data_IF_042275052314
#
_entry.id   IF_042275052314
#
_cell.length_a   1.000
_cell.length_b   1.000
_cell.length_c   1.000
_cell.angle_alpha   90.00
_cell.angle_beta   90.00
_cell.angle_gamma   90.00
#
_symmetry.space_group_name_H-M   'P 1'
#
loop_
_entity.id
_entity.type
_entity.pdbx_description
1 polymer ?
#
# COMPACT_ATOMS: atom_id res chain seq x y z
N UNK A 1 -8.02 1.68 26.02
CA UNK A 1 -7.01 2.38 25.26
C UNK A 1 -6.38 1.54 24.31
N UNK A 2 -5.70 0.25 24.29
CA UNK A 2 -5.00 0.14 23.37
C UNK A 2 -5.87 -0.76 22.17
N UNK A 3 -7.21 -1.23 22.77
CA UNK A 3 -7.76 -2.55 21.54
C UNK A 3 -8.45 -0.92 20.69
N UNK A 4 -9.05 0.22 21.12
CA UNK A 4 -9.21 1.08 19.99
C UNK A 4 -8.67 1.49 19.09
N UNK A 5 -7.16 1.64 19.39
CA UNK A 5 -6.22 2.45 18.42
C UNK A 5 -6.16 0.93 17.85
N UNK A 6 -6.16 -0.52 17.84
CA UNK A 6 -6.51 -1.61 16.95
C UNK A 6 -6.87 -1.62 16.08
N UNK A 7 -8.42 -1.44 16.85
CA UNK A 7 -9.30 -0.96 15.83
C UNK A 7 -9.67 -0.10 14.89
N UNK A 8 -8.79 0.83 15.01
CA UNK A 8 -8.62 2.17 14.75
C UNK A 8 -8.10 1.63 13.12
N UNK A 9 -6.98 1.54 13.36
CA UNK A 9 -5.71 0.85 12.92
C UNK A 9 -6.44 0.10 11.30
N UNK A 10 -6.86 -1.35 12.41
CA UNK A 10 -8.20 -2.27 10.89
C UNK A 10 -8.49 -1.50 10.21
N UNK A 11 -9.49 -0.61 10.68
CA UNK A 11 -10.27 0.13 10.61
C UNK A 11 -10.12 0.78 9.06
N UNK A 12 -9.21 1.71 9.41
CA UNK A 12 -8.38 2.43 8.42
C UNK A 12 -7.38 1.38 7.25
N UNK A 13 -7.19 0.10 7.44
CA UNK A 13 -6.75 -0.58 6.46
C UNK A 13 -8.18 -1.14 5.84
N UNK A 14 -9.15 -1.52 6.47
CA UNK A 14 -10.34 -1.87 5.78
C UNK A 14 -10.87 -0.74 4.94
N UNK A 15 -11.19 0.28 5.11
CA UNK A 15 -11.34 1.56 4.21
C UNK A 15 -10.47 1.79 2.95
N UNK A 16 -9.33 1.51 3.30
CA UNK A 16 -8.38 2.06 2.28
C UNK A 16 -8.30 0.26 1.03
N UNK A 17 -8.92 -0.64 1.29
CA UNK A 17 -8.58 -1.86 0.95
C UNK A 17 -10.34 -1.98 -0.17
N UNK A 18 -10.75 -1.54 0.59
CA UNK A 18 -12.28 -1.23 0.11
C UNK A 18 -12.14 -0.42 -1.19
N UNK A 19 -11.56 0.79 -0.55
CA UNK A 19 -11.76 2.24 -2.14
C UNK A 19 -10.78 1.71 -3.23
N UNK A 20 -9.51 1.06 -2.86
CA UNK A 20 -8.64 0.13 -4.30
C UNK A 20 -9.89 -0.53 -4.53
N UNK A 21 -10.18 -1.36 -4.52
CA UNK A 21 -10.89 -2.59 -4.93
C UNK A 21 -12.03 -2.05 -6.01
N UNK A 22 -12.61 -0.82 -5.50
CA UNK A 22 -14.03 -0.04 -6.05
C UNK A 22 -13.07 0.26 -7.35
N UNK A 23 -12.24 0.70 -7.31
CA UNK A 23 -11.48 1.78 -8.30
C UNK A 23 -10.98 0.86 -9.25
N UNK A 24 -10.50 -0.18 -9.28
CA UNK A 24 -9.72 -1.21 -9.95
C UNK A 24 -10.14 -2.70 -10.31
N UNK A 25 -10.35 -3.20 -11.44
CA UNK A 25 -11.06 -4.62 -11.93
C UNK A 25 -11.08 -5.50 -10.78
N UNK A 26 -12.52 -6.03 -11.06
CA UNK A 26 -12.71 -6.97 -9.55
C UNK A 26 -11.89 -8.18 -10.10
N UNK A 27 -10.64 -8.73 -9.22
CA UNK A 27 -10.13 -9.90 -9.39
C UNK A 27 -10.20 -10.94 -8.20
N UNK A 28 -10.37 -12.02 -8.20
CA UNK A 28 -10.62 -12.96 -7.06
C UNK A 28 -9.31 -12.36 -5.43
N UNK A 29 -7.86 -12.47 -5.67
CA UNK A 29 -7.18 -11.83 -4.90
C UNK A 29 -7.58 -10.52 -4.30
N UNK A 30 -8.22 -9.45 -5.20
CA UNK A 30 -8.37 -8.40 -4.24
C UNK A 30 -9.59 -8.46 -3.49
N UNK A 31 -10.54 -9.58 -3.71
CA UNK A 31 -11.92 -9.86 -2.42
C UNK A 31 -11.41 -10.16 -1.59
N UNK A 32 -10.67 -11.49 -2.00
CA UNK A 32 -9.90 -12.06 -0.69
C UNK A 32 -8.71 -10.82 0.09
N UNK A 33 -8.31 -10.14 -0.39
CA UNK A 33 -7.78 -9.10 0.56
C UNK A 33 -8.87 -8.38 1.17
N UNK A 34 -9.67 -7.54 1.25
CA UNK A 34 -10.93 -6.87 1.19
C UNK A 34 -11.62 -7.42 2.56
N UNK A 35 -12.06 -8.98 1.92
CA UNK A 35 -12.34 -9.93 3.04
C UNK A 35 -11.98 -10.35 4.44
N UNK A 36 -10.19 -10.54 4.18
CA UNK A 36 -9.26 -10.59 5.21
C UNK A 36 -9.49 -9.29 6.18
N UNK A 37 -8.73 -8.26 5.82
CA UNK A 37 -8.91 -7.26 6.42
C UNK A 37 -10.22 -6.62 6.78
N UNK A 38 -11.42 -6.58 6.08
CA UNK A 38 -12.66 -6.22 6.69
C UNK A 38 -12.91 -7.06 7.95
N UNK A 39 -12.87 -8.52 8.17
CA UNK A 39 -13.17 -9.53 9.18
C UNK A 39 -12.59 -9.11 10.34
N UNK A 40 -10.82 -8.80 9.95
CA UNK A 40 -9.85 -8.40 10.83
C UNK A 40 -10.58 -7.06 11.18
N UNK A 41 -10.86 -6.36 10.71
CA UNK A 41 -11.19 -4.93 11.63
C UNK A 41 -12.64 -4.96 12.43
N UNK A 42 -13.42 -6.14 11.78
CA UNK A 42 -14.64 -5.89 12.32
C UNK A 42 -14.30 -7.10 13.66
N UNK A 43 -13.79 -7.84 13.58
CA UNK A 43 -13.29 -9.01 15.08
C UNK A 43 -12.38 -7.49 15.56
N UNK A 44 -11.98 -7.06 15.53
CA UNK A 44 -11.40 -6.15 16.09
C UNK A 44 -11.83 -4.88 16.82
N UNK A 45 -13.03 -4.58 16.51
CA UNK A 45 -13.96 -3.94 17.26
C UNK A 45 -14.48 -4.24 18.19
N UNK A 46 -15.00 -5.91 17.29
CA UNK A 46 -16.05 -6.67 18.11
C UNK A 46 -15.49 -6.99 19.54
N UNK A 47 -14.08 -7.18 19.75
CA UNK A 47 -12.71 -7.58 20.65
C UNK A 47 -12.92 -6.28 21.92
N UNK A 48 -13.14 -4.86 21.73
CA UNK A 48 -12.73 -4.25 22.60
C UNK A 48 -14.16 -4.82 23.73
N UNK A 49 -13.86 -4.26 24.91
CA UNK A 49 -14.21 -4.81 26.10
C UNK A 49 -15.83 -4.37 26.20
N UNK A 50 -16.04 -3.00 25.78
CA UNK A 50 -17.18 -2.04 25.71
C UNK A 50 -18.49 -3.05 25.10
N UNK A 51 -18.05 -3.24 23.89
CA UNK A 51 -19.14 -3.51 22.62
C UNK A 51 -19.45 -4.64 22.59
N UNK A 52 -18.14 -5.99 23.53
CA UNK A 52 -18.33 -7.13 23.61
C UNK A 52 -19.75 -7.44 24.64
N UNK A 53 -19.51 -6.59 25.70
CA UNK A 53 -20.65 -6.59 26.72
C UNK A 53 -21.80 -6.40 26.14
N UNK A 54 -21.90 -5.17 25.02
CA UNK A 54 -23.57 -4.55 24.48
C UNK A 54 -23.98 -5.98 23.45
N UNK A 55 -22.57 -6.19 22.56
CA UNK A 55 -23.27 -7.51 21.52
C UNK A 55 -23.69 -8.76 22.20
N UNK A 56 -23.08 -9.31 23.48
CA UNK A 56 -22.91 -10.10 24.09
C UNK A 56 -24.49 -10.47 24.21
N UNK A 57 -25.56 -8.97 24.89
CA UNK A 57 -26.77 -9.22 24.87
C UNK A 57 -27.64 -9.84 24.09
N UNK A 58 -27.26 -9.67 22.72
CA UNK A 58 -28.30 -10.15 21.28
C UNK A 58 -27.47 -11.41 20.38
N UNK A 59 -25.82 -11.52 20.78
CA UNK A 59 -25.35 -12.10 19.86
C UNK A 59 -24.93 -13.38 20.86
N UNK A 60 -23.91 -14.49 20.66
CA UNK A 60 -22.89 -14.98 20.56
C UNK A 60 -22.02 -14.56 20.18
N UNK A 61 -21.18 -13.77 20.82
CA UNK A 61 -19.64 -12.92 20.45
C UNK A 61 -18.30 -14.10 20.16
N UNK A 62 -18.54 -14.73 20.96
CA UNK A 62 -17.62 -16.30 20.73
C UNK A 62 -17.79 -16.72 19.67
N UNK A 63 -18.52 -16.99 18.92
CA UNK A 63 -18.96 -17.72 18.04
C UNK A 63 -19.00 -16.51 16.59
N UNK A 64 -19.20 -15.28 16.73
CA UNK A 64 -18.67 -14.52 15.76
C UNK A 64 -17.45 -14.59 15.79
N UNK A 65 -17.15 -13.97 17.07
CA UNK A 65 -15.48 -13.48 17.00
C UNK A 65 -14.65 -14.97 15.96
N UNK A 66 -15.07 -16.70 15.96
CA UNK A 66 -14.43 -17.77 15.55
C UNK A 66 -14.42 -17.66 14.35
N UNK A 67 -16.33 -16.82 13.67
CA UNK A 67 -16.11 -17.00 12.41
C UNK A 67 -15.51 -15.52 11.75
N UNK A 68 -15.07 -14.67 12.41
CA UNK A 68 -14.31 -13.23 11.73
C UNK A 68 -12.91 -13.75 11.76
N UNK A 69 -12.28 -14.32 12.54
CA UNK A 69 -10.94 -15.64 12.46
C UNK A 69 -10.97 -16.29 11.16
N UNK A 70 -11.92 -16.74 11.30
CA UNK A 70 -12.10 -17.93 10.29
C UNK A 70 -12.24 -17.25 8.99
N UNK A 71 -13.03 -16.37 8.42
CA UNK A 71 -13.01 -15.80 7.45
C UNK A 71 -11.50 -14.59 7.40
N UNK A 72 -10.92 -14.26 8.17
CA UNK A 72 -9.64 -13.79 8.12
C UNK A 72 -8.13 -14.66 7.43
N UNK A 73 -8.36 -15.56 8.26
CA UNK A 73 -7.58 -16.88 7.94
C UNK A 73 -7.78 -17.52 6.38
N UNK A 74 -9.08 -17.72 6.11
CA UNK A 74 -9.46 -18.07 4.84
C UNK A 74 -9.19 -17.43 3.69
N UNK A 75 -9.52 -16.25 3.82
CA UNK A 75 -8.91 -15.25 3.09
C UNK A 75 -7.07 -15.25 2.87
N UNK A 76 -6.75 -15.17 3.95
CA UNK A 76 -5.23 -14.63 3.78
C UNK A 76 -4.56 -16.25 3.20
N UNK A 77 -4.98 -17.31 3.83
CA UNK A 77 -4.85 -18.69 2.56
C UNK A 77 -5.01 -18.90 1.65
N UNK A 78 -6.44 -17.85 0.93
CA UNK A 78 -6.76 -18.16 -0.63
C UNK A 78 -5.72 -16.62 -0.72
N UNK A 79 -4.75 -15.85 -0.89
CA UNK A 79 -4.01 -15.20 -0.94
C UNK A 79 -2.53 -15.37 -1.11
N UNK A 80 -2.60 -16.35 -0.31
CA UNK A 80 -0.58 -17.43 -0.32
C UNK A 80 -1.05 -18.00 -1.47
N UNK A 81 -1.88 -18.86 -1.38
CA UNK A 81 -2.54 -20.29 -1.94
C UNK A 81 -2.01 -19.69 -3.45
N UNK A 82 -3.05 -18.21 -3.97
CA UNK A 82 -3.05 -17.69 -5.67
C UNK A 82 -1.58 -17.05 -6.03
N UNK A 83 -0.48 -17.43 -4.89
CA UNK A 83 1.30 -16.91 -5.63
C UNK A 83 1.35 -18.78 -6.02
N UNK A 84 1.03 -19.79 -5.70
CA UNK A 84 1.10 -20.88 -6.28
C UNK A 84 0.85 -21.05 -7.89
N UNK A 85 1.78 -21.93 -8.69
CA UNK A 85 1.44 -22.05 -9.89
C UNK A 85 -0.18 -22.53 -10.57
N UNK A 86 -1.35 -21.97 -10.30
CA UNK A 86 -2.33 -22.27 -10.90
C UNK A 86 -3.05 -22.33 -12.20
N UNK A 87 -3.02 -22.99 -13.58
CA UNK A 87 -3.16 -22.56 -14.41
C UNK A 87 -4.26 -21.98 -14.89
N UNK A 88 -5.23 -21.83 -14.11
CA UNK A 88 -5.99 -20.75 -14.85
C UNK A 88 -7.15 -20.03 -13.89
N UNK A 89 -7.61 -19.14 -14.27
CA UNK A 89 -8.41 -18.31 -13.26
C UNK A 89 -9.88 -18.91 -12.53
N UNK A 90 -10.38 -19.84 -13.13
CA UNK A 90 -11.29 -20.63 -12.57
C UNK A 90 -10.95 -22.01 -11.55
N UNK A 91 -9.61 -22.06 -12.01
CA UNK A 91 -9.23 -23.13 -10.59
C UNK A 91 -9.36 -21.83 -9.50
N UNK A 92 -7.94 -20.92 -8.98
CA UNK A 92 -8.29 -20.00 -8.41
C UNK A 92 -9.37 -19.70 -7.87
N UNK A 93 -10.46 -19.90 -8.38
CA UNK A 93 -12.16 -19.87 -7.79
C UNK A 93 -12.72 -20.70 -7.35
N UNK A 94 -12.49 -21.67 -7.87
CA UNK A 94 -12.99 -23.46 -7.44
C UNK A 94 -12.26 -22.86 -6.08
N UNK A 95 -11.50 -23.31 -5.89
CA UNK A 95 -9.61 -23.58 -4.97
C UNK A 95 -10.38 -22.37 -3.35
N UNK A 96 -10.58 -21.24 -4.22
CA UNK A 96 -11.31 -20.16 -2.79
C UNK A 96 -12.44 -20.98 -2.23
N UNK A 97 -13.82 -21.24 -2.97
CA UNK A 97 -14.67 -21.83 -3.00
C UNK A 97 -14.20 -22.91 -2.22
N UNK A 98 -13.68 -23.75 -2.23
CA UNK A 98 -13.52 -25.10 -1.21
C UNK A 98 -13.15 -24.35 0.17
N UNK A 99 -12.26 -23.34 -0.23
CA UNK A 99 -11.46 -22.82 0.84
C UNK A 99 -12.82 -22.47 2.00
N UNK A 100 -13.49 -21.75 1.57
CA UNK A 100 -14.19 -21.16 2.08
C UNK A 100 -15.47 -22.27 2.62
N UNK A 101 -15.86 -22.88 2.02
CA UNK A 101 -16.58 -24.28 2.41
C UNK A 101 -16.31 -25.04 3.39
N UNK A 102 -14.88 -25.42 3.55
CA UNK A 102 -14.03 -26.07 4.60
C UNK A 102 -14.27 -25.12 5.84
N UNK A 103 -14.01 -23.75 5.59
CA UNK A 103 -13.95 -22.89 6.82
C UNK A 103 -15.58 -22.41 7.60
N UNK A 104 -16.33 -22.80 6.54
CA UNK A 104 -17.72 -23.01 7.33
C UNK A 104 -18.16 -24.16 7.87
N UNK A 105 -17.70 -25.10 7.50
CA UNK A 105 -17.65 -26.36 7.91
C UNK A 105 -16.97 -26.42 9.42
N UNK A 106 -15.91 -25.90 9.55
CA UNK A 106 -15.06 -25.76 10.62
C UNK A 106 -15.72 -25.09 11.68
N UNK A 107 -16.23 -23.79 11.36
CA UNK A 107 -17.34 -23.52 12.16
C UNK A 107 -18.12 -24.08 12.77
N UNK A 108 -18.73 -24.19 11.90
CA UNK A 108 -20.05 -25.72 12.23
C UNK A 108 -20.06 -26.45 13.14
N UNK A 109 -18.87 -27.14 12.83
CA UNK A 109 -18.37 -28.41 13.67
C UNK A 109 -17.68 -27.93 15.07
N UNK A 110 -17.19 -27.06 15.29
CA UNK A 110 -16.84 -26.04 16.31
C UNK A 110 -17.94 -25.86 17.21
N UNK A 111 -19.16 -25.17 16.82
CA UNK A 111 -20.61 -24.85 16.94
C UNK A 111 -20.72 -26.27 17.66
N UNK A 112 -21.38 -27.66 16.57
CA UNK A 112 -22.44 -28.38 17.22
C UNK A 112 -21.39 -29.51 18.31
N UNK A 113 -20.13 -29.45 17.95
CA UNK A 113 -19.32 -30.46 18.68
C UNK A 113 -18.72 -29.87 20.11
N UNK A 114 -19.53 -28.71 20.37
CA UNK A 114 -18.66 -27.85 21.69
C UNK A 114 -16.89 -27.55 21.61
N UNK A 115 -16.33 -28.03 20.71
CA UNK A 115 -15.32 -28.13 20.64
C UNK A 115 -14.42 -26.67 19.78
N UNK A 116 -14.59 -25.53 20.61
CA UNK A 116 -14.05 -24.38 19.83
C UNK A 116 -12.84 -24.17 19.22
N UNK A 117 -11.90 -25.57 19.62
CA UNK A 117 -10.77 -25.71 19.45
C UNK A 117 -10.22 -26.22 18.41
N UNK A 118 -11.30 -26.73 17.42
CA UNK A 118 -10.85 -27.32 15.97
C UNK A 118 -10.84 -25.99 14.97
N UNK A 119 -12.10 -24.84 15.26
CA UNK A 119 -11.79 -23.93 14.77
C UNK A 119 -10.44 -23.44 14.67
N UNK A 120 -10.12 -22.96 16.50
CA UNK A 120 -8.24 -22.35 16.57
C UNK A 120 -7.36 -23.50 15.84
N UNK A 121 -7.75 -24.49 16.08
CA UNK A 121 -6.51 -25.37 14.60
C UNK A 121 -6.52 -25.33 13.20
N UNK A 122 -7.75 -25.02 12.95
CA UNK A 122 -7.88 -24.84 11.41
C UNK A 122 -7.54 -23.56 11.16
N UNK A 123 -7.35 -22.25 12.08
CA UNK A 123 -7.11 -21.03 11.36
C UNK A 123 -5.49 -20.59 12.26
N UNK A 124 -5.07 -21.76 13.23
CA UNK A 124 -3.51 -21.82 13.07
C UNK A 124 -2.75 -22.47 12.11
N UNK A 125 -3.67 -23.52 11.56
CA UNK A 125 -3.13 -24.36 10.08
C UNK A 125 -2.64 -23.54 8.82
N UNK A 126 -4.10 -22.31 8.54
CA UNK A 126 -4.08 -21.45 7.60
C UNK A 126 -3.17 -20.63 7.77
N UNK A 127 -2.99 -19.70 9.22
CA UNK A 127 -1.84 -18.80 9.18
C UNK A 127 -0.53 -19.27 9.36
N UNK A 128 -0.07 -20.73 9.70
CA UNK A 128 0.73 -21.26 9.57
C UNK A 128 1.10 -21.41 8.36
N UNK A 129 0.10 -22.10 7.46
CA UNK A 129 1.03 -22.31 5.90
C UNK A 129 1.25 -20.46 5.16
N UNK A 130 0.40 -19.51 5.49
CA UNK A 130 0.42 -18.08 4.83
C UNK A 130 1.90 -17.68 5.53
N UNK A 131 2.34 -17.97 6.95
CA UNK A 131 3.56 -17.63 7.60
C UNK A 131 4.66 -18.33 6.93
N UNK A 132 4.67 -19.81 6.52
CA UNK A 132 5.53 -20.28 5.48
C UNK A 132 6.10 -19.51 4.51
N UNK A 133 4.85 -19.39 2.86
CA UNK A 133 4.61 -18.77 2.25
C UNK A 133 5.05 -17.41 2.01
N UNK A 134 4.30 -16.36 3.29
CA UNK A 134 5.13 -14.61 3.10
C UNK A 134 6.72 -14.83 3.59
N UNK A 135 7.16 -16.08 4.37
CA UNK A 135 8.62 -16.06 4.53
C UNK A 135 10.03 -16.40 3.24
N UNK A 136 9.28 -16.94 2.53
CA UNK A 136 9.79 -17.08 0.96
C UNK A 136 9.75 -16.16 0.14
N UNK A 137 8.92 -15.52 0.44
CA UNK A 137 8.74 -14.27 -0.76
C UNK A 137 9.05 -12.63 -0.09
N UNK A 138 9.71 -13.01 1.17
CA UNK A 138 10.46 -11.75 1.31
C UNK A 138 11.63 -10.83 1.17
N UNK A 139 11.34 -9.70 0.08
CA UNK A 139 11.79 -8.80 -0.24
C UNK A 139 12.38 -7.47 -0.04
N UNK A 140 13.61 -6.98 -0.36
CA UNK A 140 13.52 -5.79 0.07
C UNK A 140 13.16 -4.85 -0.56
N UNK A 141 11.85 -5.17 -1.33
CA UNK A 141 11.27 -3.76 -1.64
C UNK A 141 10.08 -3.87 -0.68
N UNK A 142 9.29 -2.34 -1.21
CA UNK A 142 8.14 -1.89 -0.35
C UNK A 142 6.84 -2.96 -0.19
N UNK A 143 6.66 -3.42 -1.34
CA UNK A 143 5.88 -4.83 -1.32
C UNK A 143 6.52 -5.59 -0.34
N UNK A 144 7.92 -6.28 -0.42
CA UNK A 144 8.02 -7.17 0.61
C UNK A 144 8.08 -6.69 1.97
N UNK A 145 8.42 -5.49 2.45
CA UNK A 145 8.25 -4.75 3.78
C UNK A 145 6.81 -4.85 4.73
N UNK A 146 5.65 -4.79 3.27
CA UNK A 146 4.71 -5.24 3.95
C UNK A 146 4.36 -6.44 4.03
N UNK A 147 4.58 -7.33 3.49
CA UNK A 147 4.64 -9.22 3.56
C UNK A 147 5.53 -9.40 4.86
N UNK A 148 6.30 -8.53 5.03
CA UNK A 148 6.90 -9.04 6.19
C UNK A 148 6.26 -8.30 7.22
N UNK A 149 5.52 -7.48 7.65
CA UNK A 149 4.74 -7.09 8.43
C UNK A 149 3.90 -8.23 8.70
N UNK A 150 3.05 -8.16 7.83
CA UNK A 150 1.51 -9.39 7.68
C UNK A 150 1.97 -10.11 8.19
N UNK A 151 3.02 -11.28 7.42
CA UNK A 151 3.93 -12.54 8.34
C UNK A 151 3.91 -12.66 9.36
N UNK A 152 5.09 -11.54 9.99
CA UNK A 152 4.67 -10.95 11.39
C UNK A 152 3.69 -11.24 12.54
N UNK A 153 2.61 -10.54 11.81
CA UNK A 153 1.68 -10.35 12.50
C UNK A 153 0.35 -12.25 12.43
N UNK A 154 1.03 -13.08 11.52
CA UNK A 154 0.20 -14.27 11.26
C UNK A 154 1.24 -14.94 12.09
N UNK A 155 2.11 -14.99 11.84
CA UNK A 155 2.98 -15.83 13.09
C UNK A 155 2.98 -15.51 14.78
N UNK A 156 2.52 -14.29 15.02
CA UNK A 156 2.03 -14.22 17.02
C UNK A 156 0.57 -15.35 16.50
N UNK A 157 0.13 -14.79 15.65
CA UNK A 157 -1.38 -15.30 16.13
C UNK A 157 -1.27 -16.95 15.89
N UNK A 158 -0.33 -17.26 14.85
CA UNK A 158 -0.02 -18.93 15.05
C UNK A 158 0.28 -19.56 16.61
N UNK A 159 1.77 -18.56 16.98
CA UNK A 159 2.22 -18.92 18.29
C UNK A 159 1.09 -18.80 19.29
N UNK A 160 0.61 -17.87 19.03
CA UNK A 160 -0.77 -17.66 20.08
C UNK A 160 -1.16 -18.72 20.49
N UNK A 161 -2.60 -18.91 18.88
CA UNK A 161 -3.06 -20.21 18.77
C UNK A 161 -2.22 -21.51 20.13
N UNK A 162 -1.02 -21.90 19.02
CA UNK A 162 -0.23 -23.03 19.90
C UNK A 162 -0.49 -23.31 21.06
N UNK A 163 -0.25 -22.29 21.69
CA UNK A 163 0.28 -22.11 23.06
C UNK A 163 -1.42 -22.09 24.13
N UNK A 164 -2.27 -21.65 23.41
CA UNK A 164 -4.11 -21.86 23.95
C UNK A 164 -4.29 -22.76 23.82
N UNK A 165 -3.97 -23.85 22.44
CA UNK A 165 -4.29 -25.00 22.45
C UNK A 165 -3.50 -25.65 23.32
N UNK A 166 -2.49 -25.74 23.51
CA UNK A 166 -1.19 -26.96 24.62
C UNK A 166 -1.69 -26.52 25.90
N UNK A 167 -2.12 -25.42 26.23
CA UNK A 167 -2.08 -25.05 28.00
C UNK A 167 -3.06 -25.36 28.28
N UNK A 168 -4.37 -25.28 27.56
CA UNK A 168 -5.88 -25.27 28.54
C UNK A 168 -6.79 -25.82 27.38
N UNK A 169 -6.40 -26.37 26.50
CA UNK A 169 -7.82 -27.07 25.66
C UNK A 169 -8.64 -25.49 24.91
N UNK A 170 -8.01 -24.22 25.71
CA UNK A 170 -8.69 -22.99 25.00
C UNK A 170 -8.45 -22.33 23.85
N UNK A 171 -9.38 -21.45 23.30
CA UNK A 171 -8.72 -20.98 22.46
C UNK A 171 -8.33 -19.45 22.07
N UNK A 172 -7.66 -18.67 21.20
CA UNK A 172 -7.22 -17.99 21.45
C UNK A 172 -7.94 -16.64 20.98
N UNK A 173 -9.74 -16.89 20.84
CA UNK A 173 -9.88 -16.35 20.20
C UNK A 173 -10.67 -15.29 21.40
N UNK A 174 -9.91 -15.20 22.76
CA UNK A 174 -10.12 -14.17 23.59
C UNK A 174 -9.28 -12.89 23.54
N UNK A 175 -9.65 -11.97 23.12
CA UNK A 175 -9.27 -10.79 23.23
C UNK A 175 -7.84 -10.47 24.36
N UNK A 176 -6.40 -10.78 23.80
CA UNK A 176 -5.62 -10.33 24.96
C UNK A 176 -4.50 -9.53 24.33
N UNK A 177 -3.27 -9.53 24.71
CA UNK A 177 -2.25 -8.65 24.36
C UNK A 177 -1.57 -9.14 22.57
N UNK A 178 -1.39 -11.27 22.57
CA UNK A 178 -0.27 -11.56 21.50
C UNK A 178 -1.90 -11.30 20.24
N UNK A 179 -3.10 -11.04 20.69
CA UNK A 179 -4.00 -11.06 19.75
C UNK A 179 -4.42 -9.50 19.14
N UNK A 180 -3.86 -8.81 19.70
CA UNK A 180 -3.73 -6.95 19.57
C UNK A 180 -2.22 -6.82 18.79
N UNK A 181 -1.34 -7.35 19.11
CA UNK A 181 -0.05 -7.46 18.56
C UNK A 181 -0.31 -8.11 17.15
N UNK A 182 -0.65 -8.96 16.87
CA UNK A 182 -1.03 -9.84 15.47
C UNK A 182 -1.86 -9.18 14.80
N UNK A 183 -2.79 -8.51 15.13
CA UNK A 183 -4.18 -7.90 14.26
C UNK A 183 -3.26 -6.55 14.11
N UNK A 184 -2.48 -5.74 14.86
CA UNK A 184 -1.80 -3.88 14.64
C UNK A 184 -0.75 -4.80 13.36
N UNK A 185 -0.08 -5.84 13.65
CA UNK A 185 0.89 -6.33 12.72
C UNK A 185 0.25 -6.37 11.29
N UNK A 186 -0.65 -7.11 11.27
CA UNK A 186 -1.53 -7.41 9.89
C UNK A 186 -2.11 -6.42 9.03
N UNK A 187 -2.86 -5.28 10.04
CA UNK A 187 -3.29 -3.80 9.61
C UNK A 187 -2.21 -3.25 8.54
N UNK A 188 -0.96 -3.06 9.63
CA UNK A 188 -0.08 -2.20 9.08
C UNK A 188 0.99 -2.74 8.18
N UNK A 189 1.31 -3.65 7.90
CA UNK A 189 1.20 -4.80 6.71
C UNK A 189 0.45 -4.41 5.53
N UNK A 190 -1.09 -4.96 5.68
CA UNK A 190 -1.84 -4.23 4.95
C UNK A 190 -1.77 -3.13 4.49
N UNK A 191 -1.66 -1.65 5.35
CA UNK A 191 -1.48 -0.29 4.75
C UNK A 191 -0.18 -0.19 4.18
N UNK A 192 0.97 -0.72 4.38
CA UNK A 192 2.19 -0.25 3.98
C UNK A 192 2.73 0.11 3.04
N UNK A 193 2.04 -0.80 1.42
CA UNK A 193 2.21 -0.19 0.60
C UNK A 193 1.57 0.95 0.02
N UNK A 194 0.58 0.88 0.80
CA UNK A 194 -0.21 2.65 -0.08
C UNK A 194 0.69 3.87 0.72
N UNK A 195 0.82 3.42 2.18
CA UNK A 195 1.34 4.51 2.63
C UNK A 195 2.81 4.81 2.33
N UNK A 196 3.57 4.25 1.78
CA UNK A 196 5.00 4.20 1.29
C UNK A 196 4.77 5.03 0.33
N UNK A 197 3.69 4.42 -0.89
CA UNK A 197 3.62 5.03 -2.09
C UNK A 197 2.83 6.89 -2.03
N UNK A 198 2.49 6.84 -0.82
CA UNK A 198 1.89 8.36 -1.05
C UNK A 198 3.08 8.97 -0.40
N UNK A 199 3.92 8.58 0.85
CA UNK A 199 4.66 9.36 1.38
C UNK A 199 6.08 9.68 0.32
N UNK A 200 6.32 8.52 -0.67
CA UNK A 200 7.31 8.69 -1.64
C UNK A 200 6.58 9.92 -2.47
N UNK A 201 5.42 10.30 -2.97
CA UNK A 201 4.61 11.04 -3.60
C UNK A 201 4.83 12.39 -2.88
N UNK A 202 4.75 12.47 -1.82
CA UNK A 202 4.78 13.78 -0.97
C UNK A 202 6.20 14.46 -0.88
N UNK A 203 6.90 13.56 -1.19
CA UNK A 203 8.43 13.92 -1.19
C UNK A 203 8.68 14.41 -2.37
N UNK A 204 8.16 14.23 -3.16
CA UNK A 204 8.14 14.14 -4.81
C UNK A 204 7.72 15.85 -5.15
N UNK A 205 6.22 15.86 -4.51
CA UNK A 205 5.86 17.56 -4.68
C UNK A 205 6.30 18.08 -3.88
N UNK A 206 7.28 17.32 -2.53
CA UNK A 206 8.05 18.80 -1.74
C UNK A 206 9.05 19.32 -2.59
N UNK A 207 9.77 17.99 -3.16
CA UNK A 207 11.17 18.51 -3.90
C UNK A 207 11.11 19.40 -5.16
N UNK A 208 9.69 19.42 -6.30
CA UNK A 208 9.18 19.94 -7.08
C UNK A 208 8.85 21.43 -6.85
N UNK A 209 8.58 21.54 -5.32
CA UNK A 209 7.42 22.68 -5.38
C UNK A 209 8.00 24.07 -5.99
N UNK A 210 9.40 24.38 -5.40
CA UNK A 210 10.12 25.14 -5.86
C UNK A 210 10.53 25.52 -7.31
N UNK A 211 10.65 24.75 -8.20
CA UNK A 211 10.62 24.80 -9.85
C UNK A 211 9.07 24.81 -10.36
N UNK A 212 8.19 23.81 -9.98
CA UNK A 212 7.09 24.25 -10.59
C UNK A 212 6.45 25.24 -10.26
N UNK A 213 6.60 25.77 -8.64
CA UNK A 213 5.85 27.61 -8.57
C UNK A 213 6.69 28.91 -9.38
N UNK A 214 7.42 28.36 -10.10
CA UNK A 214 8.46 29.68 -10.65
C UNK A 214 8.26 29.08 -12.07
N UNK A 215 8.36 28.01 -12.66
CA UNK A 215 7.98 27.58 -14.20
C UNK A 215 6.66 27.97 -13.96
N UNK A 216 5.16 27.47 -13.36
CA UNK A 216 3.61 28.05 -13.47
C UNK A 216 3.53 29.76 -13.23
N UNK A 217 4.52 30.47 -12.35
CA UNK A 217 4.57 31.84 -12.62
C UNK A 217 4.70 32.58 -14.09
N UNK A 218 5.66 31.83 -14.48
CA UNK A 218 5.93 31.74 -15.95
C UNK A 218 5.16 31.78 -17.04
N UNK A 219 4.95 30.64 -17.03
CA UNK A 219 3.54 29.89 -17.87
C UNK A 219 2.30 29.32 -17.00
N UNK A 220 1.62 30.02 -17.12
CA UNK A 220 0.30 29.87 -16.59
C UNK A 220 -0.57 29.02 -17.15
N UNK A 221 -0.92 28.77 -18.07
CA UNK A 221 -0.88 28.03 -19.27
C UNK A 221 -0.67 26.84 -19.38
N UNK A 222 0.56 26.44 -18.80
CA UNK A 222 0.45 24.55 -18.36
C UNK A 222 -0.11 23.99 -17.34
N UNK A 223 -1.25 24.77 -16.53
CA UNK A 223 -1.74 24.48 -15.26
C UNK A 223 -2.96 23.93 -15.59
N UNK A 224 -3.41 22.77 -16.11
CA UNK A 224 -4.73 21.92 -15.99
C UNK A 224 -5.18 22.39 -14.66
N UNK A 225 -6.78 23.50 -14.55
CA UNK A 225 -7.69 23.86 -13.74
C UNK A 225 -8.47 23.39 -12.84
N UNK A 226 -7.84 21.65 -13.06
CA UNK A 226 -8.91 20.94 -12.50
C UNK A 226 -7.61 19.80 -11.45
N UNK A 227 -6.69 20.30 -10.97
CA UNK A 227 -5.90 19.51 -9.81
C UNK A 227 -6.39 19.22 -8.28
N UNK A 228 -7.97 20.09 -8.05
CA UNK A 228 -7.80 20.46 -6.56
C UNK A 228 -7.92 18.70 -6.46
N UNK A 229 -8.54 17.63 -7.18
CA UNK A 229 -9.28 16.58 -6.63
C UNK A 229 -8.45 15.28 -7.09
N UNK A 230 -7.04 15.37 -7.36
CA UNK A 230 -5.92 14.11 -7.93
C UNK A 230 -5.29 13.72 -6.40
N UNK A 231 -5.17 12.41 -6.57
CA UNK A 231 -4.40 12.12 -5.08
C UNK A 231 -2.94 12.27 -5.58
N UNK A 232 -2.17 12.10 -4.44
CA UNK A 232 -0.76 12.65 -4.02
C UNK A 232 0.40 12.34 -5.52
N UNK A 233 -0.24 10.92 -5.53
CA UNK A 233 0.60 10.23 -6.78
C UNK A 233 0.25 10.68 -7.97
N UNK A 234 -1.06 11.10 -8.80
CA UNK A 234 -1.33 11.63 -9.72
C UNK A 234 -0.59 13.17 -9.60
N UNK A 235 -0.92 14.01 -8.98
CA UNK A 235 -0.45 15.19 -8.59
C UNK A 235 1.10 15.77 -9.15
N UNK A 236 2.30 14.22 -8.46
CA UNK A 236 3.74 14.23 -8.39
C UNK A 236 3.58 14.07 -10.09
N UNK A 237 2.75 13.23 -10.54
CA UNK A 237 3.29 12.74 -11.81
C UNK A 237 2.65 14.43 -12.91
N UNK A 238 1.53 14.77 -12.33
CA UNK A 238 1.15 15.99 -13.36
C UNK A 238 2.19 17.03 -13.04
N UNK A 239 2.52 17.20 -11.96
CA UNK A 239 3.52 18.33 -11.35
C UNK A 239 5.01 17.96 -12.73
N UNK A 240 5.44 17.08 -12.95
CA UNK A 240 6.55 16.37 -13.76
C UNK A 240 6.07 16.96 -15.22
N UNK A 241 5.06 16.62 -15.58
CA UNK A 241 4.36 16.68 -17.15
C UNK A 241 4.74 18.42 -16.95
N UNK A 242 3.87 18.88 -16.36
CA UNK A 242 4.07 20.45 -16.77
C UNK A 242 5.51 20.87 -16.43
N UNK A 243 6.18 20.52 -15.56
CA UNK A 243 7.65 20.93 -16.06
C UNK A 243 8.29 20.68 -16.95
N UNK A 244 8.11 20.08 -17.24
CA UNK A 244 8.31 19.59 -19.30
C UNK A 244 8.03 20.46 -19.74
N UNK A 245 6.27 20.19 -19.64
CA UNK A 245 5.91 21.18 -21.20
C UNK A 245 6.17 22.87 -21.20
N UNK A 246 6.07 23.31 -19.77
CA UNK A 246 6.63 24.96 -19.64
C UNK A 246 7.99 24.77 -19.79
N UNK A 247 9.30 24.15 -19.88
CA UNK A 247 10.79 24.35 -20.34
C UNK A 247 10.66 24.24 -21.77
N UNK A 248 9.83 23.07 -22.46
CA UNK A 248 9.41 23.16 -23.99
C UNK A 248 8.91 24.68 -24.33
N UNK A 249 8.14 25.00 -23.61
CA UNK A 249 7.26 26.67 -23.78
C UNK A 249 8.22 27.66 -24.20
N UNK A 250 9.07 27.87 -22.81
CA UNK A 250 10.48 28.55 -22.37
C UNK A 250 11.58 28.53 -24.01
N UNK A 251 11.36 27.41 -24.72
CA UNK A 251 12.55 26.67 -25.49
C UNK A 251 11.57 27.66 -26.32
N UNK A 252 10.34 27.81 -26.83
CA UNK A 252 9.85 28.29 -27.91
C UNK A 252 9.81 29.18 -27.87
N UNK A 253 9.81 30.49 -26.87
CA UNK A 253 10.07 31.73 -26.62
C UNK A 253 11.50 32.50 -26.95
N UNK A 254 12.45 31.83 -26.45
CA UNK A 254 13.80 31.81 -26.78
C UNK A 254 14.24 31.67 -27.76
N UNK A 255 13.62 32.35 -28.95
CA UNK A 255 13.39 32.51 -30.61
C UNK A 255 15.04 33.16 -30.90
N UNK A 256 16.04 32.38 -31.38
CA UNK A 256 17.16 33.23 -31.82
C UNK A 256 18.65 32.55 -31.78
N UNK A 257 18.89 31.95 -31.10
CA UNK A 257 20.63 30.65 -31.36
C UNK A 257 20.62 29.37 -31.00
N UNK A 258 20.95 28.63 -31.75
CA UNK A 258 21.61 26.96 -31.19
C UNK A 258 22.80 27.54 -30.34
N UNK A 259 22.74 26.89 -29.22
CA UNK A 259 24.06 26.91 -28.44
C UNK A 259 24.74 25.99 -29.18
N UNK A 260 26.05 26.03 -29.58
CA UNK A 260 26.65 24.58 -29.92
C UNK A 260 27.01 24.00 -29.65
N UNK A 261 27.42 24.28 -27.97
CA UNK A 261 27.88 23.72 -26.80
C UNK A 261 27.59 21.94 -26.90
N UNK A 262 28.54 21.10 -27.13
CA UNK A 262 28.21 19.79 -26.90
C UNK A 262 27.40 19.69 -25.61
N UNK A 263 26.39 18.45 -25.70
CA UNK A 263 25.40 18.50 -24.50
C UNK A 263 26.21 17.56 -23.58
N UNK A 264 26.09 17.46 -22.35
CA UNK A 264 26.62 16.91 -21.59
C UNK A 264 26.36 15.47 -21.38
N UNK A 265 27.04 14.52 -21.15
CA UNK A 265 27.15 13.38 -21.26
C UNK A 265 26.49 12.75 -20.08
N UNK A 266 27.05 13.41 -18.93
CA UNK A 266 26.48 13.38 -17.58
C UNK A 266 24.94 13.72 -17.17
N UNK A 267 23.85 13.50 -16.73
CA UNK A 267 22.58 14.00 -16.78
C UNK A 267 22.69 14.26 -15.59
N UNK A 268 23.59 14.46 -14.66
CA UNK A 268 23.82 15.52 -13.26
C UNK A 268 24.17 17.18 -13.64
N UNK A 269 25.25 17.35 -14.46
CA UNK A 269 25.40 18.39 -15.27
C UNK A 269 24.72 18.81 -16.04
N UNK A 270 24.18 18.06 -16.89
CA UNK A 270 22.65 18.61 -17.86
C UNK A 270 22.26 19.14 -16.89
N UNK A 271 21.48 18.72 -15.96
CA UNK A 271 20.46 19.18 -15.18
C UNK A 271 20.66 20.52 -14.33
N UNK A 272 22.26 20.63 -14.13
CA UNK A 272 22.84 21.80 -13.21
C UNK A 272 22.96 22.77 -14.63
N UNK A 273 23.06 22.55 -15.62
CA UNK A 273 22.93 23.89 -17.19
C UNK A 273 21.63 24.09 -17.29
N UNK A 274 20.34 23.01 -17.32
CA UNK A 274 19.03 23.32 -17.24
C UNK A 274 18.66 24.19 -16.14
N UNK A 275 19.20 23.47 -14.76
CA UNK A 275 18.46 24.98 -13.56
C UNK A 275 19.57 26.35 -13.32
N UNK A 276 20.37 26.76 -14.07
CA UNK A 276 20.95 27.84 -14.18
C UNK A 276 20.10 28.54 -15.03
N UNK A 277 19.63 27.58 -16.64
CA UNK A 277 19.02 28.33 -17.18
C UNK A 277 17.74 29.00 -17.13
N UNK A 278 16.73 27.84 -16.24
CA UNK A 278 15.66 28.43 -15.69
C UNK A 278 15.97 29.39 -14.68
N UNK A 279 16.72 29.43 -13.61
CA UNK A 279 16.83 30.39 -12.66
C UNK A 279 17.03 31.98 -13.82
N UNK A 280 17.78 32.31 -14.82
CA UNK A 280 17.92 33.15 -15.45
C UNK A 280 16.55 33.59 -16.10
N UNK A 281 16.52 34.33 -17.10
CA UNK A 281 15.93 35.34 -17.81
C UNK A 281 15.44 34.61 -19.34
N UNK A 282 14.45 34.30 -19.58
CA UNK A 282 14.04 33.62 -21.07
C UNK A 282 14.59 33.96 -22.21
N UNK A 283 14.79 34.83 -22.24
CA UNK A 283 16.02 35.37 -23.68
C UNK A 283 17.10 34.84 -23.81
N UNK A 284 17.63 34.32 -23.62
CA UNK A 284 18.62 33.37 -23.97
C UNK A 284 18.58 32.19 -24.30
N UNK A 285 18.89 32.00 -25.55
CA UNK A 285 18.80 30.96 -26.65
C UNK A 285 19.33 29.59 -25.87
N UNK A 286 18.27 28.16 -25.89
CA UNK A 286 18.57 27.70 -25.22
C UNK A 286 18.19 26.37 -26.59
N UNK A 287 19.27 25.58 -26.32
CA UNK A 287 19.30 24.09 -27.47
C UNK A 287 18.05 23.03 -26.80
N UNK A 288 17.20 22.74 -27.18
CA UNK A 288 16.42 22.09 -26.94
C UNK A 288 16.49 20.51 -26.67
N UNK A 289 18.10 19.83 -27.31
CA UNK A 289 18.45 18.61 -26.63
C UNK A 289 18.80 18.80 -25.10
N UNK A 290 19.18 19.76 -24.73
CA UNK A 290 19.65 19.44 -23.04
C UNK A 290 18.36 19.85 -22.12
N UNK A 291 17.15 19.72 -22.60
CA UNK A 291 15.64 19.35 -22.10
C UNK A 291 15.64 18.57 -21.94
N UNK A 292 15.35 17.31 -23.21
CA UNK A 292 15.06 16.59 -23.65
C UNK A 292 15.77 15.50 -22.28
N UNK A 293 14.64 14.29 -21.81
CA UNK A 293 14.98 13.55 -21.33
C UNK A 293 16.09 12.43 -21.72
N UNK A 294 17.52 11.91 -20.43
CA UNK A 294 18.61 11.57 -21.53
C UNK A 294 18.59 9.89 -21.27
N UNK A 295 19.35 9.32 -22.12
CA UNK A 295 18.77 7.80 -22.71
C UNK A 295 18.83 6.75 -21.53
N UNK A 296 17.87 5.67 -21.04
CA UNK A 296 17.67 5.12 -19.76
C UNK A 296 17.79 5.88 -18.42
N UNK A 297 17.05 7.38 -18.73
CA UNK A 297 16.56 8.27 -17.70
C UNK A 297 15.10 8.26 -17.91
N UNK A 298 14.07 8.14 -16.55
CA UNK A 298 12.80 8.45 -16.87
C UNK A 298 12.77 10.15 -16.80
N UNK A 299 11.55 10.61 -17.44
CA UNK A 299 11.14 11.70 -16.93
C UNK A 299 11.05 12.41 -15.49
N UNK A 300 10.77 11.21 -15.13
CA UNK A 300 10.81 11.83 -13.17
C UNK A 300 11.57 11.65 -12.49
N UNK A 301 13.12 11.36 -12.93
CA UNK A 301 13.86 11.02 -12.72
C UNK A 301 14.99 12.10 -12.52
N UNK A 302 14.37 12.75 -14.09
CA UNK A 302 15.50 13.37 -14.78
C UNK A 302 14.74 15.25 -14.60
N UNK A 303 13.66 15.34 -13.90
CA UNK A 303 12.78 16.30 -13.25
C UNK A 303 13.47 16.29 -12.33
N UNK A 304 13.48 15.88 -11.32
CA UNK A 304 14.47 15.68 -10.07
C UNK A 304 15.61 15.98 -9.58
N UNK A 305 16.30 15.46 -11.09
CA UNK A 305 17.32 16.02 -10.86
C UNK A 305 17.45 17.81 -11.13
N UNK A 306 17.16 17.96 -11.87
CA UNK A 306 17.19 19.60 -12.41
C UNK A 306 16.05 19.95 -11.09
N UNK A 307 15.18 20.20 -10.33
CA UNK A 307 15.05 20.47 -9.06
C UNK A 307 15.78 20.20 -7.84
N UNK A 308 16.76 19.33 -7.76
CA UNK A 308 17.62 19.06 -6.77
C UNK A 308 18.92 20.45 -7.12
N UNK A 309 18.97 19.97 -8.88
CA UNK A 309 20.31 20.99 -9.15
C UNK A 309 19.97 22.91 -8.88
N UNK A 310 18.42 23.02 -9.16
CA UNK A 310 17.64 24.00 -8.55
C UNK A 310 17.85 24.44 -7.34
N UNK A 311 17.80 23.81 -5.93
CA UNK A 311 17.73 23.53 -4.96
C UNK A 311 19.20 24.05 -4.79
N UNK A 312 20.13 23.54 -5.36
CA UNK A 312 21.35 23.52 -5.04
C UNK A 312 22.00 25.19 -5.23
N UNK A 313 21.43 25.92 -6.18
CA UNK A 313 21.81 27.25 -6.62
C UNK A 313 21.04 28.28 -5.93
N UNK A 314 20.21 28.18 -5.43
CA UNK A 314 18.50 28.92 -4.43
C UNK A 314 20.12 28.75 -2.97
N UNK A 315 20.54 28.03 -3.10
CA UNK A 315 21.38 27.85 -1.51
C UNK A 315 22.60 28.57 -1.38
N UNK A 316 23.07 28.97 -2.59
CA UNK A 316 24.39 29.49 -2.74
C UNK A 316 24.23 31.20 -2.91
#
# INVERSE_FOLDING_TARGET
>A
MSYWIVALLAWIAAGARVGRAIVRAPTMVRFAIVAAVASLAVGAFVATPELRVLLGRHVDVDLLSVGLWMVSAASSFVIAAAVWPLDSRRAVGRFAGVVYALAAVAVGAAWVLDAPWIACAVVVAMFGVVSVTGVRHLAPTPLGRGIALFTAGSAVIVVAGVAAIVRNGSTFFDPGWPWALGTALMASGALWFMVEAWVRARIVLARLRKVHRLVTERFPEVVDGDLAHSSSVLRASDQVSQILDALYLQIGLGMGGLDDSPVPSSAAERARVVAQWVDHSPEVPFDPEWISTPDGVSDRRWVLEIARAHSRLARR
#
